data_IF_913322006166
#
_entry.id   IF_913322006166
#
_cell.length_a   1.000
_cell.length_b   1.000
_cell.length_c   1.000
_cell.angle_alpha   90.00
_cell.angle_beta   90.00
_cell.angle_gamma   90.00
#
_symmetry.space_group_name_H-M   'P 1'
#
loop_
_entity.id
_entity.type
_entity.pdbx_description
1 polymer ?
#
# COMPACT_ATOMS: atom_id res chain seq x y z
N UNK A 1 6.13 -18.39 25.32
CA UNK A 1 5.04 -17.98 24.69
C UNK A 1 4.91 -16.77 23.15
N UNK A 2 4.85 -17.75 21.97
CA UNK A 2 5.08 -16.33 20.98
C UNK A 2 4.74 -14.98 21.14
N UNK A 3 4.77 -14.19 21.47
CA UNK A 3 3.81 -12.97 21.52
C UNK A 3 3.55 -12.24 20.11
N UNK A 4 2.25 -12.03 19.57
CA UNK A 4 1.89 -11.58 18.47
C UNK A 4 2.11 -10.19 18.60
N UNK A 5 2.06 -9.33 17.85
CA UNK A 5 2.00 -7.85 17.18
C UNK A 5 0.74 -7.51 17.56
N UNK A 6 0.43 -6.45 17.93
CA UNK A 6 -0.93 -5.63 18.06
C UNK A 6 -1.74 -5.85 16.76
N UNK A 7 -2.75 -5.94 16.51
CA UNK A 7 -3.53 -5.76 15.74
C UNK A 7 -3.04 -4.49 14.76
N UNK A 8 -3.02 -4.53 13.43
CA UNK A 8 -2.83 -3.09 12.57
C UNK A 8 -4.17 -2.42 12.38
N UNK A 9 -5.11 -2.40 13.30
CA UNK A 9 -6.51 -2.12 13.29
C UNK A 9 -7.24 -2.00 11.70
N UNK A 10 -6.54 -2.19 10.33
CA UNK A 10 -6.97 -2.36 9.21
C UNK A 10 -7.60 -3.66 8.76
N UNK A 11 -8.89 -3.31 8.28
CA UNK A 11 -9.52 -4.45 8.31
C UNK A 11 -10.11 -4.69 6.29
N UNK A 12 -9.66 -5.76 6.02
CA UNK A 12 -9.80 -6.09 4.82
C UNK A 12 -11.52 -6.05 4.46
N UNK A 13 -12.08 -5.70 3.25
CA UNK A 13 -13.68 -5.66 2.83
C UNK A 13 -13.66 -6.99 1.80
N UNK A 14 -15.12 -7.43 1.66
CA UNK A 14 -15.03 -8.26 0.86
C UNK A 14 -14.30 -7.54 -1.29
N UNK A 15 -14.61 -6.54 -1.22
CA UNK A 15 -13.81 -5.94 -1.91
C UNK A 15 -12.50 -6.01 -2.28
N UNK A 16 -11.81 -5.33 -1.08
CA UNK A 16 -10.35 -5.89 -1.14
C UNK A 16 -10.18 -6.94 -1.31
N UNK A 17 -10.63 -8.31 -0.90
CA UNK A 17 -10.47 -9.44 -1.06
C UNK A 17 -10.53 -10.06 -2.51
N UNK A 18 -11.67 -9.07 -2.81
CA UNK A 18 -11.51 -9.41 -4.31
C UNK A 18 -10.39 -9.27 -5.41
N UNK A 19 -9.59 -7.90 -5.07
CA UNK A 19 -8.71 -7.38 -5.75
C UNK A 19 -7.45 -8.19 -5.32
N UNK A 20 -7.28 -8.66 -3.83
CA UNK A 20 -6.15 -9.41 -3.38
C UNK A 20 -5.87 -10.86 -4.04
N UNK A 21 -7.24 -11.58 -4.15
CA UNK A 21 -7.58 -12.94 -5.15
C UNK A 21 -6.99 -12.54 -6.47
N UNK A 22 -7.44 -11.40 -7.49
CA UNK A 22 -6.75 -10.97 -8.39
C UNK A 22 -5.66 -10.48 -8.74
N UNK A 23 -4.89 -9.91 -8.10
CA UNK A 23 -2.96 -9.91 -7.35
C UNK A 23 -2.34 -11.17 -7.52
N UNK A 24 -3.03 -11.83 -6.59
CA UNK A 24 -2.54 -13.40 -6.76
C UNK A 24 -2.80 -14.18 -7.53
N UNK A 25 -3.55 -13.94 -8.64
CA UNK A 25 -3.88 -15.21 -9.58
C UNK A 25 -3.03 -14.21 -11.34
N UNK A 26 -2.68 -12.97 -10.62
CA UNK A 26 -1.83 -12.23 -11.64
C UNK A 26 -0.05 -12.86 -11.18
N UNK A 27 -0.39 -13.33 -10.07
CA UNK A 27 1.00 -13.64 -9.69
C UNK A 27 1.77 -12.92 -8.68
N UNK A 28 1.46 -11.55 -8.38
CA UNK A 28 1.78 -10.70 -7.59
C UNK A 28 2.38 -11.36 -5.89
N UNK A 29 3.44 -11.09 -5.39
CA UNK A 29 3.82 -11.42 -4.15
C UNK A 29 3.39 -10.94 -3.02
N UNK A 30 2.89 -12.23 -2.58
CA UNK A 30 2.22 -11.36 -0.86
C UNK A 30 2.21 -10.31 -0.29
N UNK A 31 4.03 -10.44 -0.37
CA UNK A 31 4.27 -8.78 0.77
C UNK A 31 4.29 -7.84 0.20
N UNK A 32 4.16 -7.51 -1.46
CA UNK A 32 3.87 -6.51 -1.60
C UNK A 32 2.43 -6.38 -2.20
N UNK A 33 1.20 -7.36 -2.53
CA UNK A 33 -0.25 -6.72 -1.93
C UNK A 33 -0.49 -6.80 -0.68
N UNK A 34 0.12 -7.30 0.67
CA UNK A 34 -0.05 -6.38 2.10
C UNK A 34 0.96 -5.43 1.94
N UNK A 35 1.81 -4.72 1.62
CA UNK A 35 2.58 -3.35 1.05
C UNK A 35 1.29 -2.44 1.26
N UNK A 36 0.47 -2.91 -0.36
CA UNK A 36 -0.35 -2.25 -0.94
C UNK A 36 -1.57 -1.74 -0.11
N UNK A 37 -2.42 -2.85 0.72
CA UNK A 37 -3.37 -2.70 1.58
C UNK A 37 -2.92 -2.13 2.98
N UNK A 38 -1.63 -2.11 3.41
CA UNK A 38 -1.14 -1.42 4.49
C UNK A 38 -1.19 -2.97 5.48
N UNK A 39 -1.43 -3.86 5.33
CA UNK A 39 -2.14 -4.91 6.61
C UNK A 39 -0.97 -5.91 6.61
N UNK A 40 -1.17 -7.00 7.60
CA UNK A 40 0.20 -7.48 8.16
C UNK A 40 -0.29 -8.93 6.90
N UNK A 41 0.86 -9.28 6.11
CA UNK A 41 1.17 -10.19 5.19
C UNK A 41 0.19 -11.49 5.53
N UNK A 42 -0.01 -11.87 7.27
CA UNK A 42 -0.95 -13.28 7.38
C UNK A 42 -1.92 -12.86 6.82
N UNK A 43 -2.81 -11.75 6.77
CA UNK A 43 -3.94 -11.50 6.42
C UNK A 43 -3.99 -11.40 5.06
N UNK A 44 -3.01 -11.92 4.04
CA UNK A 44 -3.05 -11.86 2.64
C UNK A 44 -2.75 -13.03 2.45
N UNK A 45 -2.16 -13.58 3.33
CA UNK A 45 -1.87 -15.96 3.91
C UNK A 45 -3.74 -16.44 3.66
N UNK A 46 -4.51 -15.45 4.79
CA UNK A 46 -5.30 -16.37 5.26
C UNK A 46 -6.63 -16.16 3.75
N UNK A 47 -6.39 -14.94 2.76
CA UNK A 47 -6.98 -14.71 1.79
C UNK A 47 -6.70 -15.68 0.86
N UNK A 48 -5.02 -15.96 0.60
CA UNK A 48 -4.65 -16.97 -0.61
C UNK A 48 -4.86 -18.43 -0.03
N UNK A 49 -4.85 -18.90 1.34
CA UNK A 49 -5.92 -20.57 1.47
C UNK A 49 -7.11 -20.35 1.19
N UNK A 50 -8.26 -19.45 1.08
CA UNK A 50 -9.09 -19.20 1.25
C UNK A 50 -9.96 -19.70 2.30
N UNK A 51 -9.21 -19.16 3.55
CA UNK A 51 -9.31 -19.76 4.95
C UNK A 51 -10.32 -18.29 5.21
N UNK A 52 -10.44 -17.06 4.66
CA UNK A 52 -10.93 -15.89 4.62
C UNK A 52 -11.60 -15.64 3.12
N UNK A 53 -12.51 -15.15 3.28
CA UNK A 53 -13.19 -14.86 1.85
C UNK A 53 -13.30 -15.68 0.90
N UNK A 54 -14.15 -16.72 1.70
CA UNK A 54 -13.69 -17.79 0.84
C UNK A 54 -14.80 -17.93 -0.67
N UNK A 55 -15.97 -17.21 -0.56
CA UNK A 55 -16.96 -17.17 -1.43
C UNK A 55 -16.97 -15.51 -2.55
N UNK A 56 -16.00 -14.91 -1.90
CA UNK A 56 -15.94 -13.94 -2.50
C UNK A 56 -14.93 -14.13 -4.29
N UNK A 57 -15.35 -13.85 -5.32
CA UNK A 57 -14.68 -13.99 -6.31
C UNK A 57 -13.62 -12.93 -6.70
N UNK A 58 -12.80 -12.78 -7.38
CA UNK A 58 -11.81 -12.25 -8.01
C UNK A 58 -12.22 -11.10 -8.64
N UNK A 59 -11.59 -10.19 -8.54
CA UNK A 59 -11.50 -9.15 -9.43
C UNK A 59 -11.18 -8.89 -10.77
N UNK A 60 -11.59 -8.23 -11.95
CA UNK A 60 -10.94 -8.70 -13.21
C UNK A 60 -9.74 -7.91 -13.05
N UNK A 61 -9.15 -8.37 -14.54
CA UNK A 61 -7.31 -8.17 -14.50
C UNK A 61 -7.35 -7.12 -14.53
N UNK A 62 -7.83 -5.74 -15.77
CA UNK A 62 -8.20 -4.52 -15.31
C UNK A 62 -8.09 -3.52 -14.62
N UNK A 63 -8.99 -4.05 -13.11
CA UNK A 63 -9.64 -3.57 -12.26
C UNK A 63 -8.80 -3.59 -10.63
N UNK A 64 -7.26 -4.32 -11.13
CA UNK A 64 -6.62 -4.08 -10.63
C UNK A 64 -5.40 -3.28 -10.53
N UNK A 65 -5.11 -2.99 -9.16
CA UNK A 65 -3.83 -2.29 -9.26
C UNK A 65 -2.62 -2.44 -10.12
N UNK A 66 -1.71 -1.17 -10.34
CA UNK A 66 -0.59 -1.82 -10.78
C UNK A 66 0.38 -2.62 -9.99
N UNK A 67 1.12 -3.57 -10.95
CA UNK A 67 1.69 -4.62 -10.46
C UNK A 67 2.87 -3.42 -9.72
N UNK A 68 3.40 -4.45 -8.48
CA UNK A 68 4.35 -4.12 -7.66
C UNK A 68 5.72 -4.17 -7.62
N UNK A 69 6.89 -3.76 -7.29
CA UNK A 69 7.09 -3.39 -5.74
C UNK A 69 6.49 -2.11 -6.04
N UNK A 70 5.74 -1.90 -4.83
CA UNK A 70 5.35 -0.32 -4.29
C UNK A 70 6.24 0.21 -3.83
N UNK A 71 6.61 1.43 -3.63
CA UNK A 71 6.98 1.98 -2.92
C UNK A 71 7.14 2.10 -1.67
N UNK A 72 8.13 2.12 -0.91
CA UNK A 72 8.36 1.68 0.83
C UNK A 72 8.22 2.88 1.46
N UNK A 73 7.31 2.54 2.79
CA UNK A 73 6.90 4.02 3.83
C UNK A 73 8.48 4.68 4.17
N UNK A 74 9.43 4.05 3.94
CA UNK A 74 11.25 4.84 3.71
C UNK A 74 11.19 6.08 2.88
N UNK A 75 10.73 5.44 1.34
CA UNK A 75 11.29 5.81 0.12
C UNK A 75 9.88 7.43 0.15
N UNK A 76 8.77 6.82 0.97
CA UNK A 76 7.74 7.90 1.10
C UNK A 76 8.61 8.95 1.97
N UNK A 77 8.87 8.76 2.88
CA UNK A 77 9.10 9.55 4.34
C UNK A 77 10.31 10.98 3.29
N UNK A 78 10.85 10.02 2.77
CA UNK A 78 12.60 10.65 2.04
C UNK A 78 11.76 11.44 1.21
N UNK A 79 10.95 11.28 0.26
CA UNK A 79 10.21 12.01 -0.84
C UNK A 79 9.38 13.26 -0.07
N UNK A 80 8.28 12.74 0.82
CA UNK A 80 7.63 13.97 1.93
C UNK A 80 8.88 15.35 2.08
N UNK A 81 9.87 14.85 2.83
CA UNK A 81 11.21 15.60 3.24
C UNK A 81 11.45 16.35 2.05
N UNK A 82 12.04 16.19 1.18
CA UNK A 82 12.58 16.44 0.10
C UNK A 82 11.46 17.17 -0.80
N UNK A 83 10.10 17.09 -0.69
CA UNK A 83 9.02 17.97 -1.32
C UNK A 83 9.01 19.33 -0.12
N UNK A 84 8.81 19.22 1.12
CA UNK A 84 9.43 20.40 1.88
C UNK A 84 10.19 21.22 1.95
N UNK A 85 11.74 20.81 1.67
CA UNK A 85 12.95 21.15 1.23
C UNK A 85 12.68 22.19 -0.14
N UNK A 86 12.18 21.37 -1.19
CA UNK A 86 11.81 22.13 -2.12
C UNK A 86 10.55 23.78 -2.19
N UNK A 87 9.54 22.83 -1.40
CA UNK A 87 8.38 23.76 -1.00
C UNK A 87 9.36 25.17 -0.53
N UNK A 88 10.17 25.15 0.53
CA UNK A 88 10.58 26.30 1.16
C UNK A 88 11.69 26.95 0.67
N UNK A 89 12.04 26.14 -0.52
CA UNK A 89 13.16 26.80 -1.33
C UNK A 89 12.30 27.86 -2.18
N UNK A 90 11.08 27.54 -2.78
CA UNK A 90 10.51 28.14 -3.97
C UNK A 90 9.96 29.30 -3.36
N UNK A 91 8.83 29.01 -1.67
CA UNK A 91 9.08 30.16 -0.79
C UNK A 91 9.84 31.09 -0.82
N UNK A 92 10.97 31.35 -0.44
CA UNK A 92 12.19 31.75 -0.32
C UNK A 92 12.49 32.97 -1.06
N UNK A 93 12.70 31.94 -2.73
CA UNK A 93 12.58 32.59 -3.86
C UNK A 93 11.61 34.05 -4.14
N UNK A 94 10.76 33.40 -4.40
CA UNK A 94 9.25 34.69 -4.15
C UNK A 94 9.48 35.65 -3.36
N UNK A 95 10.12 35.60 -1.91
CA UNK A 95 10.24 37.06 -1.38
C UNK A 95 11.49 37.52 -1.74
N UNK A 96 12.51 36.79 -2.43
CA UNK A 96 13.53 37.68 -2.84
C UNK A 96 13.37 38.45 -4.40
N UNK A 97 12.20 38.07 -5.34
CA UNK A 97 11.50 38.39 -6.29
C UNK A 97 11.02 39.66 -5.89
N UNK A 98 9.82 39.39 -4.91
CA UNK A 98 9.11 40.38 -4.29
C UNK A 98 9.83 41.53 -3.36
N UNK A 99 11.05 41.63 -3.22
CA UNK A 99 11.42 42.47 -2.45
C UNK A 99 12.90 43.57 -3.20
N UNK A 100 12.70 43.27 -4.46
CA UNK A 100 13.37 44.28 -5.01
C UNK A 100 12.28 45.05 -6.01
#
# INVERSE_FOLDING_TARGET
MRMRAPSSCVRLTERDAALVKGMLRRGDRQHDIAAWFGVNGGRIGEIASGTAFKTTPEAARLDLPPQGPYVSGRDVAVALKAIAIARKALDDAERLLNAG
#
